data_IF_571659679517
#
_entry.id   IF_571659679517
#
_cell.length_a   1.000
_cell.length_b   1.000
_cell.length_c   1.000
_cell.angle_alpha   90.00
_cell.angle_beta   90.00
_cell.angle_gamma   90.00
#
_symmetry.space_group_name_H-M   'P 1'
#
loop_
_entity.id
_entity.type
_entity.pdbx_description
1 polymer ?
#
# COMPACT_ATOMS: atom_id res chain seq x y z
N UNK A 1 -7.75 71.39 19.75
CA UNK A 1 -7.29 72.57 20.09
C UNK A 1 -5.98 72.43 21.51
N UNK A 2 -4.89 73.09 21.52
CA UNK A 2 -3.88 73.08 22.49
C UNK A 2 -4.51 74.12 23.45
N UNK A 3 -4.56 73.91 24.97
CA UNK A 3 -5.21 74.68 25.95
C UNK A 3 -4.03 75.17 27.12
N UNK A 4 -3.43 74.48 26.90
CA UNK A 4 -2.29 74.28 28.04
C UNK A 4 -0.84 73.52 27.99
N UNK A 5 0.22 73.83 28.87
CA UNK A 5 1.33 72.96 28.81
C UNK A 5 2.28 73.48 29.96
N UNK A 6 2.86 72.22 30.44
CA UNK A 6 3.87 72.79 31.73
C UNK A 6 4.95 72.24 31.54
N UNK A 7 5.82 72.37 31.46
CA UNK A 7 7.33 72.23 31.13
C UNK A 7 8.08 72.50 32.02
N UNK A 8 8.84 70.85 32.74
CA UNK A 8 10.00 71.34 33.55
C UNK A 8 11.43 70.03 33.35
N UNK A 9 12.07 70.34 34.02
CA UNK A 9 13.80 69.68 33.68
C UNK A 9 13.98 69.67 32.38
N UNK A 10 13.50 70.43 31.25
CA UNK A 10 13.63 70.23 29.76
C UNK A 10 14.74 71.59 29.45
N UNK A 11 16.17 70.98 28.82
CA UNK A 11 16.78 72.32 28.47
C UNK A 11 16.74 72.75 29.48
N UNK A 12 16.73 74.31 29.35
CA UNK A 12 16.29 75.80 30.66
C UNK A 12 15.48 75.82 31.61
N UNK A 13 14.94 74.49 31.39
CA UNK A 13 13.49 74.55 32.24
C UNK A 13 13.90 73.62 33.34
N UNK A 14 14.17 74.38 34.52
CA UNK A 14 14.55 74.02 35.97
C UNK A 14 13.91 72.32 36.38
N UNK A 15 14.95 71.37 36.47
CA UNK A 15 14.18 70.37 36.79
C UNK A 15 13.51 69.55 38.52
N UNK A 16 13.63 70.72 39.54
CA UNK A 16 13.84 70.70 40.83
C UNK A 16 11.81 70.65 40.85
N UNK A 17 11.30 69.85 41.31
CA UNK A 17 10.22 69.54 41.92
C UNK A 17 9.47 70.68 42.76
N UNK A 18 10.25 71.21 43.49
CA UNK A 18 10.28 72.54 44.46
C UNK A 18 10.03 73.39 44.42
N UNK A 19 10.35 74.17 42.94
CA UNK A 19 10.36 75.05 41.58
C UNK A 19 8.92 74.54 41.53
N UNK A 20 8.14 76.30 41.31
CA UNK A 20 6.99 75.85 40.32
C UNK A 20 6.85 75.70 38.91
N UNK A 21 6.32 74.46 38.33
CA UNK A 21 6.39 74.21 37.46
C UNK A 21 6.12 75.61 36.36
N UNK A 22 6.73 75.20 35.18
CA UNK A 22 6.41 76.41 34.02
C UNK A 22 5.19 76.39 32.99
N UNK A 23 4.57 76.88 33.44
CA UNK A 23 2.85 77.30 32.82
C UNK A 23 2.79 78.04 31.80
N UNK A 24 2.20 77.23 30.47
CA UNK A 24 1.93 77.88 29.46
C UNK A 24 0.32 77.83 29.06
N UNK A 25 -0.68 78.70 28.70
CA UNK A 25 -1.93 78.86 28.58
C UNK A 25 -2.05 79.34 27.03
N UNK A 26 -2.61 78.26 26.49
CA UNK A 26 -2.46 78.88 24.80
C UNK A 26 -3.80 79.79 24.89
N UNK A 27 -3.80 80.74 23.88
CA UNK A 27 -5.25 81.86 23.79
C UNK A 27 -5.58 81.83 22.15
N UNK A 28 -6.83 81.74 21.98
CA UNK A 28 -7.13 82.07 20.46
C UNK A 28 -7.58 83.39 19.93
N UNK A 29 -7.37 83.92 18.79
CA UNK A 29 -6.56 83.02 18.00
C UNK A 29 -5.58 83.03 17.69
N UNK A 30 -4.89 84.20 18.46
CA UNK A 30 -3.15 84.15 18.71
C UNK A 30 -2.41 84.37 20.36
N UNK A 31 -1.55 83.93 20.25
CA UNK A 31 -0.85 83.38 21.34
C UNK A 31 0.77 83.95 20.82
N UNK A 32 1.12 84.72 21.64
CA UNK A 32 2.53 85.65 21.58
C UNK A 32 3.18 85.03 22.73
N UNK A 33 4.51 84.59 22.30
CA UNK A 33 5.78 84.02 22.85
C UNK A 33 7.17 84.97 23.06
N UNK A 34 7.30 85.88 23.61
CA UNK A 34 8.20 87.10 23.69
C UNK A 34 9.63 86.78 24.41
N UNK A 35 10.58 86.94 24.68
CA UNK A 35 11.87 86.82 25.81
C UNK A 35 12.92 86.83 24.69
N UNK A 36 14.29 86.88 25.43
CA UNK A 36 15.31 87.15 24.79
C UNK A 36 15.79 86.13 24.26
N UNK A 37 16.85 86.17 23.33
CA UNK A 37 17.71 84.89 23.05
C UNK A 37 18.01 83.65 23.89
N UNK A 38 17.90 82.63 24.15
CA UNK A 38 18.09 81.70 24.80
C UNK A 38 17.14 81.52 25.74
N UNK A 39 16.04 82.39 25.80
CA UNK A 39 14.86 82.31 27.19
C UNK A 39 14.03 80.87 27.11
N UNK A 40 14.18 80.23 25.88
CA UNK A 40 13.95 78.85 26.18
C UNK A 40 12.67 78.82 24.67
N UNK A 41 12.52 80.11 23.85
CA UNK A 41 11.14 80.13 23.03
C UNK A 41 11.12 78.54 22.31
N UNK A 42 12.30 78.41 21.45
CA UNK A 42 12.49 77.48 20.71
C UNK A 42 12.22 76.18 21.59
N UNK A 43 12.72 75.82 22.86
CA UNK A 43 11.89 75.03 23.39
C UNK A 43 10.73 74.55 23.63
N UNK A 44 9.90 75.56 23.80
CA UNK A 44 8.48 75.68 24.47
C UNK A 44 8.12 74.65 23.04
N UNK A 45 8.28 75.22 21.66
CA UNK A 45 7.35 74.52 20.18
C UNK A 45 8.41 73.09 20.11
N UNK A 46 9.81 72.71 20.52
CA UNK A 46 10.13 71.69 20.36
C UNK A 46 9.30 70.43 21.73
N UNK A 47 9.13 71.61 22.86
CA UNK A 47 8.14 70.35 23.94
C UNK A 47 6.35 70.26 23.36
N UNK A 48 5.99 70.88 22.62
CA UNK A 48 4.70 70.60 21.67
C UNK A 48 5.10 69.51 21.19
N UNK A 49 6.35 69.91 19.97
CA UNK A 49 6.77 68.77 19.12
C UNK A 49 6.51 67.53 19.84
N UNK A 50 7.32 67.30 20.77
CA UNK A 50 7.74 66.32 21.28
C UNK A 50 6.56 65.79 22.00
N UNK A 51 5.66 66.49 22.81
CA UNK A 51 3.87 66.31 22.76
C UNK A 51 3.43 65.41 22.10
N UNK A 52 3.12 66.14 21.23
CA UNK A 52 2.00 65.57 19.90
C UNK A 52 2.89 64.13 19.04
N UNK A 53 3.76 64.33 18.80
CA UNK A 53 4.70 63.43 17.98
C UNK A 53 5.76 62.49 18.40
N UNK A 54 5.84 62.12 19.73
CA UNK A 54 7.11 61.77 20.51
C UNK A 54 8.28 61.71 19.99
N UNK A 55 8.37 62.48 19.30
CA UNK A 55 10.10 62.53 18.45
C UNK A 55 10.94 63.91 18.69
N UNK A 56 12.12 63.66 19.24
CA UNK A 56 12.65 64.69 19.71
C UNK A 56 13.58 65.76 18.64
N UNK A 57 13.87 67.01 19.34
CA UNK A 57 14.61 68.28 18.39
C UNK A 57 15.43 67.50 18.09
N UNK A 58 15.71 68.44 16.62
CA UNK A 58 17.45 67.73 16.10
C UNK A 58 18.30 67.87 16.99
N UNK A 59 19.85 66.80 16.72
CA UNK A 59 21.17 67.29 17.54
C UNK A 59 20.77 67.08 18.81
N UNK A 60 19.69 65.96 19.24
CA UNK A 60 19.83 65.78 20.71
C UNK A 60 19.81 64.82 21.28
N UNK A 61 20.96 63.83 19.97
CA UNK A 61 21.48 62.67 19.96
C UNK A 61 20.39 61.77 20.69
N UNK A 62 20.10 60.70 21.48
CA UNK A 62 19.24 59.54 21.84
C UNK A 62 18.49 60.24 22.49
N UNK A 63 17.87 61.61 22.49
CA UNK A 63 16.92 62.34 23.72
C UNK A 63 17.88 62.80 24.89
N UNK A 64 19.35 62.74 25.24
CA UNK A 64 19.58 63.43 26.26
C UNK A 64 19.47 64.47 26.32
N UNK A 65 20.26 64.94 25.31
CA UNK A 65 20.84 66.54 24.74
C UNK A 65 19.47 67.29 25.16
N UNK A 66 18.06 67.05 24.86
CA UNK A 66 16.61 67.46 25.37
C UNK A 66 16.16 67.45 26.59
N UNK A 67 16.33 66.65 27.87
CA UNK A 67 16.55 67.00 29.02
C UNK A 67 17.58 67.94 30.09
N UNK A 68 17.06 68.55 30.85
CA UNK A 68 18.32 69.17 31.22
C UNK A 68 19.31 68.37 32.29
N UNK A 69 20.76 68.88 31.89
CA UNK A 69 21.73 67.95 32.03
C UNK A 69 21.90 67.95 33.55
N UNK A 70 22.05 66.84 34.55
CA UNK A 70 22.46 66.59 35.50
C UNK A 70 23.71 66.77 36.06
N UNK A 71 24.40 67.48 35.09
CA UNK A 71 26.26 68.36 35.64
C UNK A 71 25.88 69.76 36.05
N UNK A 72 25.01 70.10 35.48
CA UNK A 72 24.41 71.96 35.06
C UNK A 72 24.06 72.05 37.42
N UNK A 73 23.39 71.00 37.79
CA UNK A 73 22.99 71.62 39.12
C UNK A 73 23.76 70.59 39.71
N UNK A 74 24.89 69.53 39.70
CA UNK A 74 25.54 68.59 40.48
C UNK A 74 24.74 67.45 40.67
N UNK A 75 24.02 67.01 40.35
CA UNK A 75 22.42 65.80 40.65
C UNK A 75 23.33 64.74 39.52
N UNK A 76 23.04 63.10 40.23
CA UNK A 76 23.19 62.12 39.44
C UNK A 76 21.88 62.05 38.90
N UNK A 77 21.49 62.15 38.54
CA UNK A 77 19.50 62.21 38.09
C UNK A 77 19.28 63.32 37.81
N UNK A 78 18.14 63.91 36.51
CA UNK A 78 17.48 64.33 36.05
C UNK A 78 15.98 63.76 35.62
N UNK A 79 14.85 63.98 36.04
CA UNK A 79 13.67 63.82 35.73
C UNK A 79 12.95 65.31 35.44
N UNK A 80 12.41 64.67 33.63
CA UNK A 80 11.67 65.74 33.20
C UNK A 80 10.54 65.36 32.58
N UNK A 81 9.62 66.26 32.58
CA UNK A 81 8.08 66.25 32.06
C UNK A 81 7.56 66.85 30.97
N UNK A 82 6.93 66.80 30.77
CA UNK A 82 5.96 67.49 29.30
C UNK A 82 4.30 66.84 29.79
N UNK A 83 4.10 68.16 30.19
CA UNK A 83 2.05 67.85 30.43
C UNK A 83 0.99 68.55 29.14
N UNK A 84 1.05 68.44 28.47
CA UNK A 84 0.21 69.32 27.37
C UNK A 84 -1.18 68.81 27.69
N UNK A 85 -2.31 69.65 27.64
CA UNK A 85 -3.56 69.93 27.35
C UNK A 85 -4.26 70.48 26.08
N UNK A 86 -4.98 69.37 25.65
CA UNK A 86 -6.10 69.99 24.20
C UNK A 86 -7.37 69.60 24.46
N UNK A 87 -7.96 69.99 23.28
CA UNK A 87 -8.88 69.21 22.90
C UNK A 87 -9.37 68.38 21.64
N UNK A 88 -9.73 67.11 21.91
CA UNK A 88 -9.48 66.12 20.48
C UNK A 88 -10.92 66.99 19.10
N UNK A 89 -10.12 66.42 18.40
CA UNK A 89 -10.55 67.06 16.86
C UNK A 89 -11.94 65.92 16.56
N UNK A 90 -12.09 64.95 17.14
CA UNK A 90 -13.90 64.01 16.58
C UNK A 90 -14.07 64.13 18.03
N UNK A 91 -14.49 64.07 19.16
CA UNK A 91 -15.06 64.20 20.39
C UNK A 91 -15.38 65.07 20.94
N UNK A 92 -14.55 66.32 20.98
CA UNK A 92 -14.43 67.42 21.84
C UNK A 92 -14.08 67.04 23.18
N UNK A 93 -13.13 66.03 23.53
CA UNK A 93 -13.25 65.75 24.64
C UNK A 93 -12.16 66.34 24.99
N UNK A 94 -11.37 66.92 26.17
CA UNK A 94 -10.68 67.46 27.32
C UNK A 94 -9.62 66.06 27.11
N UNK A 95 -8.61 66.31 26.71
CA UNK A 95 -6.95 65.26 26.94
C UNK A 95 -6.12 66.17 27.42
N UNK A 96 -5.20 64.96 28.48
CA UNK A 96 -3.95 65.50 29.06
C UNK A 96 -3.05 64.51 28.72
N UNK A 97 -1.77 64.93 27.82
CA UNK A 97 -1.13 64.08 27.60
C UNK A 97 0.18 64.52 28.79
N UNK A 98 0.92 62.87 29.03
CA UNK A 98 2.11 63.27 30.04
C UNK A 98 3.43 62.67 29.65
N UNK A 99 4.24 63.00 28.93
CA UNK A 99 5.81 62.63 28.84
C UNK A 99 6.81 62.77 29.75
N UNK A 100 7.08 61.26 30.15
CA UNK A 100 8.24 61.20 31.19
C UNK A 100 9.83 61.26 30.82
N UNK A 101 10.63 61.85 31.12
CA UNK A 101 12.20 61.61 30.31
C UNK A 101 13.34 61.46 32.13
N UNK A 102 14.17 60.79 31.68
CA UNK A 102 14.79 60.53 32.45
C UNK A 102 16.39 60.67 32.14
N UNK A 103 17.13 60.90 32.77
CA UNK A 103 18.54 61.46 32.04
C UNK A 103 19.72 60.73 33.47
N UNK A 104 20.22 59.89 33.63
CA UNK A 104 21.11 59.19 34.62
C UNK A 104 22.28 59.86 34.17
N UNK A 105 23.27 60.10 34.91
CA UNK A 105 24.84 60.72 34.76
C UNK A 105 25.59 59.55 35.64
N UNK A 106 25.88 58.46 34.95
CA UNK A 106 27.25 57.71 34.99
C UNK A 106 28.07 58.58 34.96
N UNK A 107 29.32 57.73 35.45
CA UNK A 107 31.22 58.18 35.36
C UNK A 107 31.67 58.56 34.41
N UNK A 108 31.32 58.37 33.33
CA UNK A 108 31.52 58.82 31.94
C UNK A 108 30.99 58.82 30.65
N UNK A 109 29.29 58.38 30.66
CA UNK A 109 28.33 58.55 29.91
C UNK A 109 27.06 59.25 30.37
N UNK A 110 25.94 59.47 29.47
CA UNK A 110 24.49 59.94 29.92
C UNK A 110 23.73 58.70 29.63
N UNK A 111 23.16 58.24 30.43
CA UNK A 111 21.42 57.22 29.99
C UNK A 111 20.60 57.77 30.00
N UNK A 112 19.78 58.05 28.71
CA UNK A 112 18.45 58.64 28.49
C UNK A 112 17.57 57.53 28.59
N UNK A 113 16.14 57.59 29.42
CA UNK A 113 15.71 57.17 29.34
C UNK A 113 13.77 57.68 29.47
N UNK A 114 13.34 57.08 28.07
CA UNK A 114 12.11 57.45 28.36
C UNK A 114 11.09 56.73 28.80
N UNK A 115 10.16 57.02 29.82
CA UNK A 115 9.07 56.72 30.54
C UNK A 115 8.00 56.11 29.87
N UNK A 116 7.18 55.79 30.95
CA UNK A 116 5.74 55.45 30.17
C UNK A 116 4.63 56.96 29.89
N UNK A 117 4.47 57.24 28.79
CA UNK A 117 3.59 58.45 28.85
C UNK A 117 2.41 58.23 29.11
N UNK A 118 1.82 58.90 29.51
CA UNK A 118 0.35 59.10 30.14
C UNK A 118 -0.81 59.59 29.93
N UNK A 119 -2.07 59.58 28.88
CA UNK A 119 -2.47 59.87 28.30
C UNK A 119 -4.40 60.12 29.25
N UNK A 120 -4.76 61.18 29.57
CA UNK A 120 -6.00 61.31 30.02
C UNK A 120 -6.93 61.60 30.07
N UNK A 121 -7.93 61.39 29.76
CA UNK A 121 -9.47 61.52 28.93
C UNK A 121 -10.34 62.22 30.01
N UNK A 122 -10.59 63.48 29.92
CA UNK A 122 -12.15 63.69 30.61
C UNK A 122 -13.57 62.95 30.16
N UNK A 123 -13.66 62.65 31.25
CA UNK A 123 -15.17 61.82 30.96
C UNK A 123 -16.75 62.42 31.59
N UNK A 124 -17.84 62.57 31.09
CA UNK A 124 -18.83 63.00 30.78
C UNK A 124 -19.02 63.41 32.02
N UNK A 125 -18.73 62.65 33.28
CA UNK A 125 -18.85 62.78 34.44
C UNK A 125 -17.98 63.86 35.16
N UNK A 126 -17.18 64.53 34.20
CA UNK A 126 -16.21 65.82 34.89
C UNK A 126 -14.45 64.69 35.28
N UNK A 127 -14.60 63.33 35.30
CA UNK A 127 -13.69 62.66 36.00
C UNK A 127 -12.48 62.49 34.85
N UNK A 128 -10.99 62.69 35.27
CA UNK A 128 -10.15 62.29 34.50
C UNK A 128 -10.27 60.59 34.39
N UNK A 129 -10.27 60.03 33.27
CA UNK A 129 -9.74 58.32 33.38
C UNK A 129 -8.53 58.34 32.70
N UNK A 130 -7.51 57.54 33.35
CA UNK A 130 -6.26 57.93 33.12
C UNK A 130 -6.10 56.05 32.38
N UNK A 131 -5.56 56.69 30.82
CA UNK A 131 -4.66 55.72 30.23
C UNK A 131 -3.33 55.38 30.40
N UNK A 132 -2.91 54.56 30.49
CA UNK A 132 -1.02 54.41 29.96
C UNK A 132 -1.38 52.95 28.86
N UNK A 133 -0.71 53.90 27.83
CA UNK A 133 -0.18 52.66 27.11
C UNK A 133 1.35 52.38 26.52
N UNK A 134 1.74 52.13 25.66
CA UNK A 134 3.37 51.89 25.78
C UNK A 134 3.29 52.93 24.12
N UNK A 135 4.51 53.44 24.80
CA UNK A 135 4.78 54.82 23.90
C UNK A 135 4.90 54.64 22.23
N UNK A 136 5.31 53.44 21.34
CA UNK A 136 5.18 53.38 20.70
C UNK A 136 3.69 53.49 19.94
N UNK A 137 2.76 53.26 20.70
CA UNK A 137 1.28 53.46 20.49
C UNK A 137 0.55 54.62 20.24
N UNK A 138 0.98 55.07 21.41
CA UNK A 138 0.87 57.07 22.48
C UNK A 138 1.21 57.60 20.91
N UNK A 139 2.40 57.48 20.29
CA UNK A 139 2.88 58.12 19.31
C UNK A 139 1.97 58.18 17.73
N UNK A 140 1.35 56.84 17.90
CA UNK A 140 0.31 57.34 16.53
C UNK A 140 -1.28 57.82 17.22
N UNK A 141 -1.61 57.88 18.26
CA UNK A 141 -2.99 57.79 18.79
C UNK A 141 -2.85 59.53 18.97
N UNK A 142 -1.87 59.86 19.55
CA UNK A 142 -2.07 61.14 19.94
C UNK A 142 -2.36 61.77 18.68
N UNK A 143 -1.69 62.05 17.45
CA UNK A 143 -1.93 62.59 15.84
C UNK A 143 -3.22 62.44 15.92
N UNK A 144 -3.77 61.64 16.00
CA UNK A 144 -5.61 60.82 15.32
C UNK A 144 -6.40 61.38 16.47
N UNK A 145 -5.98 61.49 17.76
CA UNK A 145 -6.78 62.44 18.77
C UNK A 145 -7.16 64.43 18.63
N UNK A 146 -5.96 64.24 17.79
CA UNK A 146 -5.49 66.04 17.58
C UNK A 146 -6.54 65.76 16.27
N UNK A 147 -6.84 65.29 15.78
CA UNK A 147 -7.36 65.09 14.36
C UNK A 147 -5.98 65.66 12.97
N UNK A 148 -4.97 65.49 13.38
CA UNK A 148 -3.81 65.65 12.62
C UNK A 148 -2.82 64.84 12.19
N UNK A 149 -2.71 64.21 10.96
CA UNK A 149 -1.16 63.42 10.16
C UNK A 149 0.14 63.70 10.94
N UNK A 150 0.35 62.62 11.62
CA UNK A 150 1.69 62.84 12.54
C UNK A 150 2.70 63.75 11.45
N UNK A 151 2.74 63.92 9.94
CA UNK A 151 3.38 64.47 9.09
C UNK A 151 3.22 65.81 9.20
N UNK A 152 2.08 66.14 9.34
CA UNK A 152 1.67 67.60 8.93
C UNK A 152 2.11 68.26 10.26
N UNK A 153 2.08 67.50 11.88
CA UNK A 153 2.41 68.15 12.93
C UNK A 153 3.97 68.48 12.81
N UNK A 154 4.40 67.49 12.33
CA UNK A 154 5.87 67.45 11.86
C UNK A 154 6.96 68.27 11.19
N UNK A 155 5.98 68.44 10.15
CA UNK A 155 6.35 69.08 8.98
C UNK A 155 5.72 70.71 8.66
N UNK A 156 4.78 70.59 9.08
CA UNK A 156 3.81 72.37 8.89
C UNK A 156 3.54 73.07 10.13
N UNK A 157 3.02 72.20 11.29
CA UNK A 157 2.48 72.73 12.61
C UNK A 157 3.59 73.29 13.66
N UNK A 158 4.74 72.10 13.76
CA UNK A 158 5.53 72.60 15.00
C UNK A 158 6.91 72.05 14.07
N UNK A 159 7.53 72.47 12.69
CA UNK A 159 8.12 72.66 12.23
C UNK A 159 9.25 73.38 12.76
N UNK A 160 10.71 72.62 12.82
CA UNK A 160 11.64 72.64 13.75
C UNK A 160 12.33 74.12 12.65
N UNK A 161 12.69 75.12 13.68
CA UNK A 161 13.37 76.44 12.81
C UNK A 161 14.58 76.21 12.15
N UNK A 162 15.44 74.84 12.05
CA UNK A 162 16.77 74.79 11.56
C UNK A 162 16.22 74.20 9.91
N UNK A 163 14.65 73.83 10.00
CA UNK A 163 13.55 72.82 9.04
C UNK A 163 13.26 73.75 8.82
N UNK A 164 12.73 75.06 8.69
CA UNK A 164 12.20 75.82 8.01
C UNK A 164 11.53 76.58 7.10
N UNK A 165 12.61 76.29 6.17
CA UNK A 165 13.27 76.59 4.80
C UNK A 165 13.06 74.85 4.16
N UNK A 166 12.60 73.55 4.70
CA UNK A 166 12.26 73.24 3.78
C UNK A 166 11.28 72.68 2.40
N UNK A 167 10.66 74.10 2.24
CA UNK A 167 9.92 73.79 0.85
C UNK A 167 10.91 74.34 -0.48
N UNK A 168 12.13 75.15 0.08
CA UNK A 168 13.01 75.48 -0.85
C UNK A 168 14.38 74.60 -0.83
N UNK A 169 14.47 73.51 -0.47
CA UNK A 169 15.11 72.66 -0.40
C UNK A 169 15.36 71.78 -1.64
N UNK A 170 16.15 70.77 -1.72
CA UNK A 170 16.61 70.06 -2.82
C UNK A 170 14.92 69.43 -3.61
N UNK A 171 15.07 68.76 -4.64
CA UNK A 171 13.68 68.03 -5.12
C UNK A 171 13.00 66.91 -4.56
N UNK A 172 14.75 66.22 -4.11
CA UNK A 172 14.20 65.00 -3.31
C UNK A 172 13.76 65.06 -2.11
N UNK A 173 14.29 66.32 -0.71
CA UNK A 173 14.46 66.29 0.33
C UNK A 173 12.57 67.61 -0.11
N UNK A 174 12.07 67.66 -0.87
CA UNK A 174 10.97 68.20 -1.30
C UNK A 174 10.08 67.21 -1.44
N UNK A 175 10.48 66.36 -2.37
CA UNK A 175 9.17 65.25 -2.81
C UNK A 175 8.85 64.48 -1.74
N UNK A 176 10.34 64.42 -0.62
CA UNK A 176 10.08 63.12 0.46
C UNK A 176 9.46 63.69 1.54
N UNK A 177 9.04 65.23 1.78
CA UNK A 177 8.02 65.37 2.69
C UNK A 177 6.66 65.88 2.48
N UNK A 178 6.46 66.10 0.83
CA UNK A 178 5.41 65.87 0.36
C UNK A 178 4.60 64.55 0.26
N UNK A 179 5.45 63.71 0.16
CA UNK A 179 4.54 62.02 0.07
C UNK A 179 4.74 61.37 1.13
N UNK A 180 4.93 62.20 2.45
CA UNK A 180 4.96 61.84 3.90
C UNK A 180 3.82 62.69 4.49
N UNK A 181 3.39 64.14 3.85
CA UNK A 181 2.14 64.77 4.05
C UNK A 181 1.09 64.17 3.21
N UNK A 182 1.46 64.07 2.69
CA UNK A 182 -0.04 63.38 1.58
C UNK A 182 0.11 61.95 1.42
N UNK A 183 0.51 61.12 2.56
CA UNK A 183 0.47 59.90 2.34
C UNK A 183 0.40 58.49 0.67
N UNK A 184 0.87 59.40 -0.06
CA UNK A 184 0.41 58.98 -1.40
C UNK A 184 1.42 57.65 -1.84
N UNK A 185 2.61 57.21 -1.15
CA UNK A 185 3.26 55.95 -0.76
C UNK A 185 2.73 54.81 -0.22
N UNK A 186 1.43 55.24 0.53
CA UNK A 186 0.79 54.21 0.74
C UNK A 186 -0.28 53.17 -0.11
N UNK A 187 -0.97 53.80 -0.80
CA UNK A 187 -1.41 53.38 -1.90
C UNK A 187 -0.68 53.02 -2.93
N UNK A 188 0.71 53.72 -3.30
CA UNK A 188 1.31 53.69 -4.11
C UNK A 188 1.99 51.68 -4.19
N UNK A 189 2.36 51.49 -2.65
CA UNK A 189 2.99 50.11 -2.12
C UNK A 189 1.75 49.47 -2.23
N UNK A 190 0.03 49.57 -1.79
CA UNK A 190 -0.61 48.85 -2.16
C UNK A 190 -0.96 48.24 -3.55
N UNK A 191 -0.94 49.43 -4.51
CA UNK A 191 -1.38 49.30 -5.56
C UNK A 191 -0.10 48.26 -6.13
N UNK A 192 1.45 48.16 -5.86
CA UNK A 192 2.05 47.52 -6.43
C UNK A 192 1.92 45.85 -5.96
N UNK A 193 1.57 45.91 -4.53
CA UNK A 193 1.45 44.73 -4.07
C UNK A 193 0.08 44.12 -4.64
N UNK A 194 -1.14 44.87 -4.87
CA UNK A 194 -1.99 44.08 -6.30
C UNK A 194 -1.56 44.09 -7.32
N UNK A 195 -0.56 44.66 -7.85
CA UNK A 195 -0.46 44.05 -9.39
C UNK A 195 0.59 42.93 -9.66
N UNK A 196 1.24 42.93 -8.23
CA UNK A 196 2.51 40.87 -7.42
C UNK A 196 1.23 40.16 -7.64
N UNK A 197 0.32 40.30 -6.83
CA UNK A 197 -0.63 39.24 -6.70
C UNK A 197 -0.99 39.12 -8.10
N UNK A 198 -1.87 39.32 -8.95
CA UNK A 198 -2.31 39.93 -10.22
C UNK A 198 -1.21 39.00 -10.87
N UNK A 199 -0.34 38.99 -11.19
CA UNK A 199 1.19 38.68 -12.18
C UNK A 199 0.98 36.71 -11.15
N UNK A 200 1.07 36.75 -9.94
CA UNK A 200 0.90 35.38 -9.70
C UNK A 200 -0.13 34.49 -9.76
N UNK A 201 -1.52 35.11 -9.96
CA UNK A 201 -3.03 34.41 -10.05
C UNK A 201 -2.61 34.10 -11.48
N UNK A 202 -2.02 35.02 -12.71
CA UNK A 202 -2.21 34.91 -14.00
C UNK A 202 -1.24 33.81 -14.39
N UNK A 203 -0.22 33.27 -13.60
CA UNK A 203 0.77 32.03 -13.75
C UNK A 203 0.11 31.01 -13.14
N UNK A 204 -1.04 30.75 -12.17
CA UNK A 204 -1.34 29.65 -11.57
C UNK A 204 -2.97 28.99 -12.68
N UNK A 205 -3.09 30.54 -12.94
CA UNK A 205 -4.29 30.13 -14.54
C UNK A 205 -3.79 29.37 -14.92
N UNK A 206 -2.25 29.71 -15.86
CA UNK A 206 -1.85 29.33 -16.95
C UNK A 206 -1.24 27.58 -16.70
N UNK A 207 -1.02 27.31 -15.50
CA UNK A 207 -0.64 25.89 -15.33
C UNK A 207 -1.75 25.19 -15.18
N UNK A 208 -2.83 25.48 -14.75
CA UNK A 208 -4.18 24.99 -14.83
C UNK A 208 -4.71 24.55 -15.91
N UNK A 209 -4.82 25.57 -16.76
CA UNK A 209 -5.19 25.42 -18.19
C UNK A 209 -4.15 24.36 -19.03
N UNK A 210 -2.89 24.13 -18.63
CA UNK A 210 -1.71 23.20 -19.08
C UNK A 210 -2.51 22.13 -18.65
N UNK A 211 -2.67 21.57 -17.30
CA UNK A 211 -2.73 20.63 -16.46
C UNK A 211 -4.69 20.03 -16.95
N UNK A 212 -5.25 20.88 -17.12
CA UNK A 212 -6.66 20.57 -17.69
C UNK A 212 -6.57 20.25 -18.99
N UNK A 213 -5.59 20.35 -20.17
CA UNK A 213 -5.16 20.24 -21.55
C UNK A 213 -4.98 18.59 -21.20
N UNK A 214 -3.73 18.47 -20.27
CA UNK A 214 -3.24 16.80 -20.13
C UNK A 214 -4.61 15.83 -19.79
N UNK A 215 -4.89 16.37 -18.79
CA UNK A 215 -6.32 15.49 -17.89
C UNK A 215 -7.71 15.37 -19.01
N UNK A 216 -7.84 16.11 -20.08
CA UNK A 216 -9.12 15.80 -20.90
C UNK A 216 -8.37 15.13 -21.97
N UNK A 217 -7.28 15.15 -22.26
CA UNK A 217 -6.10 13.99 -23.32
C UNK A 217 -6.69 12.55 -22.75
N UNK A 218 -6.02 12.22 -21.05
CA UNK A 218 -5.96 11.22 -20.62
C UNK A 218 -7.69 10.75 -20.56
N UNK A 219 -8.26 11.52 -20.17
CA UNK A 219 -10.06 11.10 -20.24
C UNK A 219 -10.27 10.32 -21.36
N UNK A 220 -10.13 11.30 -22.32
CA UNK A 220 -10.30 10.50 -23.60
C UNK A 220 -9.70 9.44 -24.28
N UNK A 221 -8.32 9.15 -24.38
CA UNK A 221 -8.10 7.62 -23.82
C UNK A 221 -8.51 6.84 -23.29
N UNK A 222 -8.72 7.18 -21.96
CA UNK A 222 -9.49 5.95 -21.28
C UNK A 222 -11.10 5.65 -21.27
N UNK A 223 -11.84 6.72 -22.00
CA UNK A 223 -12.99 6.57 -22.79
C UNK A 223 -12.89 5.70 -23.95
N UNK A 224 -11.96 5.54 -24.72
CA UNK A 224 -11.54 4.99 -25.96
C UNK A 224 -10.74 3.49 -25.63
N UNK A 225 -10.60 3.27 -24.57
CA UNK A 225 -10.13 1.77 -24.13
C UNK A 225 -11.53 1.33 -23.15
N UNK A 226 -12.35 2.12 -22.44
CA UNK A 226 -13.74 1.83 -21.77
C UNK A 226 -14.74 1.47 -22.80
N UNK A 227 -14.56 1.71 -23.87
CA UNK A 227 -15.89 1.40 -25.01
C UNK A 227 -14.74 0.37 -26.20
N UNK A 228 -13.89 -0.05 -26.03
CA UNK A 228 -12.71 -1.08 -26.78
C UNK A 228 -13.37 -2.26 -25.97
N UNK A 229 -13.07 -2.11 -24.08
CA UNK A 229 -13.07 -2.94 -23.84
C UNK A 229 -14.63 -4.23 -23.41
N UNK A 230 -15.58 -2.85 -23.55
CA UNK A 230 -16.75 -3.52 -24.03
C UNK A 230 -17.45 -4.16 -24.63
N UNK A 231 -16.56 -3.57 -25.98
CA UNK A 231 -16.82 -4.42 -27.65
C UNK A 231 -15.94 -5.84 -27.27
N UNK A 232 -15.17 -5.89 -27.05
CA UNK A 232 -14.52 -6.91 -26.57
C UNK A 232 -15.32 -8.03 -25.61
N UNK A 233 -15.71 -7.92 -24.76
CA UNK A 233 -16.68 -8.51 -23.72
C UNK A 233 -17.96 -8.95 -24.32
N UNK A 234 -18.40 -7.99 -25.58
CA UNK A 234 -19.68 -8.59 -25.82
C UNK A 234 -19.04 -9.59 -27.29
N UNK A 235 -18.21 -9.21 -27.82
CA UNK A 235 -17.38 -10.50 -28.70
C UNK A 235 -17.23 -11.85 -27.67
N UNK A 236 -16.70 -11.78 -26.47
CA UNK A 236 -16.42 -13.12 -25.73
C UNK A 236 -17.45 -13.61 -25.24
N UNK A 237 -18.53 -12.62 -24.58
CA UNK A 237 -19.64 -13.55 -24.50
C UNK A 237 -20.61 -14.14 -26.01
N UNK A 238 -20.57 -13.55 -27.28
CA UNK A 238 -20.68 -14.13 -28.42
C UNK A 238 -19.86 -15.48 -28.92
N UNK A 239 -18.49 -15.77 -28.33
CA UNK A 239 -18.00 -16.85 -28.69
C UNK A 239 -17.95 -17.78 -27.55
N UNK A 240 -18.23 -17.59 -26.79
CA UNK A 240 -18.00 -18.15 -25.07
C UNK A 240 -19.98 -19.08 -25.66
N UNK A 241 -20.86 -18.17 -26.00
CA UNK A 241 -22.34 -18.93 -26.51
C UNK A 241 -21.83 -19.95 -27.64
N UNK A 242 -21.31 -19.53 -29.02
CA UNK A 242 -21.01 -20.46 -29.79
C UNK A 242 -20.10 -21.82 -29.39
N UNK A 243 -19.29 -21.41 -28.52
CA UNK A 243 -18.25 -22.41 -28.26
C UNK A 243 -18.99 -23.79 -27.25
N UNK A 244 -20.14 -22.74 -26.79
CA UNK A 244 -20.99 -24.00 -25.59
C UNK A 244 -22.25 -25.04 -26.80
N UNK A 245 -22.65 -24.41 -27.62
CA UNK A 245 -22.78 -25.18 -28.19
C UNK A 245 -22.30 -25.99 -29.27
N UNK A 246 -21.42 -25.48 -29.81
CA UNK A 246 -20.66 -26.54 -30.31
C UNK A 246 -19.99 -27.89 -29.57
N UNK A 247 -19.85 -27.49 -27.87
CA UNK A 247 -19.55 -28.38 -27.28
C UNK A 247 -20.29 -29.57 -26.55
N UNK A 248 -22.12 -28.75 -27.14
CA UNK A 248 -23.03 -29.60 -26.66
C UNK A 248 -23.00 -30.42 -28.23
N UNK A 249 -23.06 -29.72 -29.13
CA UNK A 249 -23.19 -30.97 -30.33
C UNK A 249 -22.31 -32.00 -30.05
N UNK A 250 -20.97 -31.52 -30.01
CA UNK A 250 -19.65 -32.35 -30.10
C UNK A 250 -20.54 -33.65 -29.28
N UNK A 251 -20.82 -33.65 -27.76
CA UNK A 251 -21.21 -34.37 -26.91
C UNK A 251 -22.49 -35.74 -27.52
N UNK A 252 -23.53 -34.66 -28.05
CA UNK A 252 -24.58 -35.53 -28.65
C UNK A 252 -23.92 -36.74 -29.79
N UNK A 253 -23.15 -36.03 -30.87
CA UNK A 253 -22.36 -36.47 -31.83
C UNK A 253 -21.48 -37.80 -31.35
N UNK A 254 -20.73 -37.33 -30.65
CA UNK A 254 -20.34 -38.64 -29.69
C UNK A 254 -21.01 -39.93 -28.66
N UNK A 255 -22.27 -39.34 -28.45
CA UNK A 255 -23.19 -40.38 -27.83
C UNK A 255 -23.86 -40.81 -29.40
N UNK A 256 -24.39 -40.37 -29.97
CA UNK A 256 -24.53 -40.96 -31.38
C UNK A 256 -23.55 -41.79 -32.01
N UNK A 257 -22.12 -41.88 -32.15
CA UNK A 257 -21.29 -42.60 -32.81
C UNK A 257 -20.95 -43.58 -31.67
N UNK A 258 -21.05 -43.71 -29.95
CA UNK A 258 -21.09 -44.83 -29.43
C UNK A 258 -22.41 -45.66 -29.45
N UNK A 259 -23.11 -45.37 -30.07
CA UNK A 259 -24.51 -46.19 -30.46
C UNK A 259 -24.46 -47.02 -31.63
N UNK A 260 -23.60 -46.02 -33.05
CA UNK A 260 -23.34 -46.75 -33.92
C UNK A 260 -22.34 -47.44 -33.79
N UNK A 261 -20.86 -47.77 -32.56
CA UNK A 261 -20.08 -48.26 -32.68
C UNK A 261 -20.62 -49.56 -31.90
N UNK A 262 -21.70 -49.56 -31.09
CA UNK A 262 -21.82 -50.73 -30.45
C UNK A 262 -23.03 -51.66 -31.49
N UNK A 263 -23.73 -51.08 -32.07
CA UNK A 263 -24.60 -51.45 -33.26
C UNK A 263 -23.33 -52.38 -34.31
N UNK A 264 -22.06 -51.63 -34.86
CA UNK A 264 -21.14 -52.34 -35.42
C UNK A 264 -20.88 -53.67 -34.43
N UNK A 265 -20.58 -53.55 -33.30
CA UNK A 265 -20.13 -54.53 -32.60
C UNK A 265 -21.06 -55.83 -32.68
N UNK A 266 -22.30 -55.36 -32.51
CA UNK A 266 -23.34 -56.37 -32.26
C UNK A 266 -23.33 -57.12 -33.48
N UNK A 267 -23.40 -56.33 -35.09
CA UNK A 267 -23.12 -56.66 -36.19
C UNK A 267 -22.26 -57.76 -36.33
N UNK A 268 -20.89 -57.39 -35.84
CA UNK A 268 -19.78 -58.20 -36.17
C UNK A 268 -20.12 -59.68 -35.39
N UNK A 269 -20.85 -59.87 -33.73
CA UNK A 269 -20.77 -60.32 -33.40
C UNK A 269 -22.24 -61.77 -33.58
N UNK A 270 -22.78 -61.12 -34.53
CA UNK A 270 -23.94 -61.85 -35.16
C UNK A 270 -23.39 -62.45 -36.26
N UNK A 271 -22.61 -61.83 -37.20
CA UNK A 271 -21.95 -62.11 -38.22
C UNK A 271 -21.04 -64.04 -38.18
N UNK A 272 -20.22 -63.45 -36.71
CA UNK A 272 -19.43 -64.49 -36.40
C UNK A 272 -20.32 -65.76 -35.84
N UNK A 273 -21.89 -65.61 -35.41
CA UNK A 273 -22.40 -66.45 -35.16
C UNK A 273 -22.99 -67.13 -36.28
N UNK A 274 -23.19 -66.34 -37.42
CA UNK A 274 -24.15 -66.70 -37.93
C UNK A 274 -22.90 -67.54 -39.25
N UNK A 275 -21.95 -67.36 -39.22
CA UNK A 275 -20.73 -67.74 -39.78
C UNK A 275 -20.66 -69.16 -39.29
N UNK A 276 -20.63 -69.06 -38.06
CA UNK A 276 -20.37 -70.83 -37.09
C UNK A 276 -21.77 -71.66 -37.32
N UNK A 277 -22.75 -70.73 -37.55
CA UNK A 277 -24.11 -72.30 -37.82
C UNK A 277 -24.24 -72.06 -39.31
N UNK A 278 -23.35 -71.24 -40.47
CA UNK A 278 -23.60 -71.59 -41.75
C UNK A 278 -22.18 -72.92 -42.10
N UNK A 279 -20.99 -72.87 -41.58
CA UNK A 279 -20.25 -74.36 -40.62
C UNK A 279 -20.66 -75.25 -40.50
N UNK A 280 -21.79 -75.00 -39.53
CA UNK A 280 -22.20 -76.42 -38.83
C UNK A 280 -23.12 -76.82 -39.98
N UNK A 281 -24.08 -76.11 -40.63
CA UNK A 281 -24.93 -76.53 -41.79
C UNK A 281 -24.16 -77.57 -42.84
N UNK A 282 -22.92 -76.78 -42.78
CA UNK A 282 -21.88 -77.22 -44.06
C UNK A 282 -21.72 -78.51 -43.74
N UNK A 283 -21.16 -78.51 -42.20
CA UNK A 283 -20.58 -79.98 -41.70
C UNK A 283 -21.77 -81.20 -41.63
N UNK A 284 -22.77 -80.42 -40.97
CA UNK A 284 -24.01 -81.35 -41.24
C UNK A 284 -24.65 -82.45 -42.88
N UNK A 285 -24.63 -81.41 -43.54
CA UNK A 285 -25.08 -81.50 -44.85
C UNK A 285 -23.89 -82.60 -45.21
N UNK A 286 -22.93 -82.49 -44.93
CA UNK A 286 -21.46 -83.20 -46.07
C UNK A 286 -22.01 -84.28 -44.84
N UNK A 287 -22.31 -84.52 -43.72
CA UNK A 287 -22.35 -85.90 -42.73
C UNK A 287 -23.22 -86.59 -43.38
N UNK A 288 -24.22 -85.63 -43.88
CA UNK A 288 -25.49 -86.60 -44.40
C UNK A 288 -24.97 -87.32 -45.56
N UNK A 289 -24.60 -86.05 -46.37
CA UNK A 289 -23.87 -86.61 -47.48
C UNK A 289 -23.05 -87.84 -47.49
N UNK A 290 -22.19 -88.05 -46.95
CA UNK A 290 -20.88 -89.35 -46.40
C UNK A 290 -22.05 -90.50 -45.66
N UNK A 291 -22.74 -90.00 -45.02
CA UNK A 291 -23.85 -91.16 -44.58
C UNK A 291 -24.64 -91.79 -45.52
N UNK A 292 -25.20 -91.14 -46.45
CA UNK A 292 -25.63 -91.32 -48.18
C UNK A 292 -25.17 -92.03 -49.02
N UNK A 293 -23.86 -91.68 -49.01
CA UNK A 293 -23.02 -92.18 -50.00
C UNK A 293 -22.32 -93.48 -49.15
N UNK A 294 -22.50 -93.97 -48.00
CA UNK A 294 -22.36 -95.12 -47.61
C UNK A 294 -23.13 -96.37 -47.14
N UNK A 295 -24.76 -95.87 -47.98
CA UNK A 295 -26.07 -96.59 -48.61
C UNK A 295 -25.45 -97.45 -49.37
N UNK A 296 -25.18 -98.74 -49.30
CA UNK A 296 -25.40 -99.63 -50.55
C UNK A 296 -25.99 -99.90 -51.45
N UNK A 297 -27.36 -100.59 -50.76
CA UNK A 297 -28.66 -101.09 -50.88
C UNK A 297 -29.68 -99.87 -50.23
N UNK A 298 -30.48 -99.73 -51.34
CA UNK A 298 -31.97 -98.68 -50.80
C UNK A 298 -32.64 -100.06 -50.69
N UNK A 299 -33.16 -99.91 -49.33
CA UNK A 299 -34.18 -101.23 -49.03
C UNK A 299 -35.71 -100.38 -49.25
N UNK A 300 -36.30 -100.84 -50.06
CA UNK A 300 -37.84 -101.13 -50.78
C UNK A 300 -38.68 -102.13 -50.37
N UNK A 301 -38.64 -101.90 -48.73
CA UNK A 301 -39.55 -103.01 -48.17
C UNK A 301 -40.67 -102.87 -47.29
N UNK A 302 -41.67 -103.57 -46.70
CA UNK A 302 -42.98 -102.70 -46.54
C UNK A 302 -42.91 -102.80 -44.73
N UNK A 303 -43.32 -101.72 -43.58
CA UNK A 303 -43.48 -101.78 -42.76
C UNK A 303 -43.46 -102.35 -41.24
N UNK A 304 -44.29 -103.22 -42.36
CA UNK A 304 -44.85 -104.32 -41.16
C UNK A 304 -43.87 -105.26 -40.29
N UNK A 305 -42.73 -105.45 -41.19
CA UNK A 305 -41.50 -106.61 -41.00
C UNK A 305 -40.83 -105.92 -40.17
N UNK A 306 -40.61 -104.34 -40.16
CA UNK A 306 -39.42 -103.80 -39.57
C UNK A 306 -39.96 -103.71 -38.40
N UNK A 307 -41.20 -104.02 -37.56
CA UNK A 307 -41.82 -103.58 -36.04
C UNK A 307 -41.26 -104.94 -35.39
N UNK A 308 -40.80 -105.75 -36.35
CA UNK A 308 -41.13 -107.10 -35.78
C UNK A 308 -38.89 -107.48 -35.68
N UNK A 309 -38.55 -106.82 -36.68
CA UNK A 309 -37.14 -107.04 -36.08
C UNK A 309 -36.36 -105.88 -35.60
N UNK A 310 -37.45 -104.70 -35.00
CA UNK A 310 -37.49 -103.59 -33.63
C UNK A 310 -37.49 -104.31 -32.31
N UNK A 311 -38.25 -105.13 -32.01
CA UNK A 311 -38.36 -105.39 -31.07
C UNK A 311 -38.02 -106.74 -30.31
N UNK A 312 -37.28 -107.36 -31.79
CA UNK A 312 -36.10 -108.76 -31.56
C UNK A 312 -34.52 -107.91 -31.28
N UNK A 313 -34.29 -106.82 -32.05
CA UNK A 313 -33.05 -105.75 -31.45
C UNK A 313 -33.26 -105.30 -30.50
N UNK A 314 -34.16 -104.55 -29.84
CA UNK A 314 -34.12 -103.95 -28.59
C UNK A 314 -34.40 -104.90 -27.21
N UNK A 315 -34.58 -106.36 -27.77
CA UNK A 315 -34.09 -106.99 -26.42
C UNK A 315 -32.74 -107.55 -26.28
N UNK A 316 -31.97 -107.24 -27.90
CA UNK A 316 -30.94 -107.73 -27.83
C UNK A 316 -29.75 -106.50 -27.28
N UNK A 317 -30.26 -105.36 -27.52
CA UNK A 317 -29.65 -104.22 -27.08
C UNK A 317 -29.78 -104.25 -25.79
N UNK A 318 -30.59 -104.42 -24.74
CA UNK A 318 -31.15 -104.64 -23.55
C UNK A 318 -30.25 -105.71 -22.87
N UNK A 319 -30.05 -107.00 -23.57
CA UNK A 319 -29.15 -107.59 -23.19
C UNK A 319 -27.75 -106.96 -23.48
N UNK A 320 -27.16 -106.66 -24.21
CA UNK A 320 -26.03 -105.75 -24.34
C UNK A 320 -25.63 -104.65 -23.25
N UNK A 321 -26.81 -103.86 -23.20
CA UNK A 321 -26.56 -103.05 -22.10
C UNK A 321 -26.55 -104.14 -20.32
N UNK A 322 -26.78 -104.35 -20.28
CA UNK A 322 -27.00 -105.76 -19.19
C UNK A 322 -25.66 -106.05 -19.06
N UNK A 323 -25.30 -107.02 -20.34
CA UNK A 323 -23.98 -107.70 -20.42
C UNK A 323 -22.56 -106.37 -20.10
N UNK A 324 -22.89 -105.08 -20.66
CA UNK A 324 -22.16 -103.76 -20.31
C UNK A 324 -21.75 -103.68 -18.74
N UNK A 325 -23.05 -103.34 -18.36
CA UNK A 325 -23.13 -102.94 -17.00
C UNK A 325 -22.30 -103.64 -16.20
N UNK A 326 -22.42 -105.52 -16.46
CA UNK A 326 -21.59 -106.12 -16.00
C UNK A 326 -20.82 -106.86 -15.78
N UNK A 327 -20.26 -105.78 -17.13
CA UNK A 327 -18.69 -106.35 -17.45
C UNK A 327 -18.03 -105.49 -17.09
N UNK A 328 -18.75 -103.93 -16.74
CA UNK A 328 -17.88 -102.45 -16.08
C UNK A 328 -18.22 -102.81 -14.43
N UNK A 329 -18.92 -103.21 -14.17
CA UNK A 329 -18.33 -103.70 -12.70
C UNK A 329 -18.15 -105.03 -12.56
N UNK A 330 -17.46 -105.74 -13.50
CA UNK A 330 -16.02 -106.82 -13.07
C UNK A 330 -14.43 -106.18 -13.70
N UNK A 331 -15.14 -105.22 -14.18
CA UNK A 331 -13.52 -104.16 -14.79
C UNK A 331 -13.18 -103.09 -13.42
N UNK A 332 -14.44 -102.86 -12.34
CA UNK A 332 -14.09 -101.47 -11.28
C UNK A 332 -13.93 -103.13 -10.38
N UNK A 333 -14.24 -103.94 -10.05
CA UNK A 333 -13.65 -105.03 -9.33
C UNK A 333 -12.22 -105.59 -9.68
N UNK A 334 -11.45 -105.87 -10.83
CA UNK A 334 -10.67 -106.34 -11.38
C UNK A 334 -9.65 -104.87 -11.20
N UNK A 335 -9.96 -103.84 -11.08
CA UNK A 335 -9.44 -102.66 -10.90
C UNK A 335 -8.67 -102.63 -9.42
N UNK A 336 -9.82 -102.45 -8.44
CA UNK A 336 -9.45 -102.81 -7.25
C UNK A 336 -8.20 -103.43 -6.87
N UNK A 337 -8.49 -104.71 -7.73
CA UNK A 337 -7.60 -105.62 -7.15
C UNK A 337 -6.31 -105.34 -7.63
N UNK A 338 -6.02 -104.65 -9.11
CA UNK A 338 -4.75 -104.19 -9.78
C UNK A 338 -4.57 -102.91 -8.56
N UNK A 339 -4.96 -102.40 -7.98
CA UNK A 339 -4.97 -101.16 -7.52
C UNK A 339 -4.57 -101.96 -5.97
N UNK A 340 -4.82 -102.63 -5.63
CA UNK A 340 -4.20 -103.72 -4.12
C UNK A 340 -3.17 -104.21 -3.99
N UNK A 341 -3.07 -104.97 -5.59
CA UNK A 341 -1.71 -105.51 -6.00
C UNK A 341 -0.60 -103.75 -6.35
N UNK A 342 -0.70 -102.98 -6.36
CA UNK A 342 -0.21 -101.94 -7.06
C UNK A 342 0.76 -101.58 -5.71
N UNK A 343 -0.58 -101.28 -4.52
CA UNK A 343 0.37 -100.81 -3.45
C UNK A 343 0.80 -101.79 -2.97
N UNK A 344 0.70 -103.41 -2.75
CA UNK A 344 0.93 -104.42 -2.21
C UNK A 344 3.05 -104.46 -2.95
N UNK A 345 3.02 -104.37 -4.27
CA UNK A 345 4.16 -104.44 -5.22
C UNK A 345 5.19 -103.13 -4.39
N UNK A 346 4.87 -101.67 -4.38
CA UNK A 346 5.03 -100.34 -4.31
C UNK A 346 5.85 -100.74 -2.85
N UNK A 347 5.17 -101.15 -1.84
CA UNK A 347 5.43 -101.46 -0.49
C UNK A 347 6.82 -102.50 -0.48
N UNK A 348 6.40 -103.59 -1.31
CA UNK A 348 7.57 -104.66 -1.28
C UNK A 348 8.91 -103.77 -1.83
N UNK A 349 8.33 -103.09 -3.03
CA UNK A 349 9.84 -102.07 -3.82
C UNK A 349 10.35 -100.82 -2.51
N UNK A 350 9.55 -100.65 -2.17
CA UNK A 350 10.10 -99.72 -0.98
C UNK A 350 10.88 -100.68 0.12
N UNK A 351 10.92 -101.60 0.27
CA UNK A 351 11.63 -102.56 1.10
C UNK A 351 12.54 -103.09 0.38
N UNK A 352 12.79 -103.73 -0.75
CA UNK A 352 13.71 -103.57 -1.65
C UNK A 352 15.04 -102.40 -1.77
N UNK A 353 14.18 -101.40 -2.48
CA UNK A 353 15.09 -100.15 -1.93
C UNK A 353 15.74 -99.94 -0.48
N UNK A 354 15.20 -100.01 0.37
CA UNK A 354 16.45 -99.97 1.75
C UNK A 354 17.33 -101.24 1.73
N UNK A 355 16.91 -102.44 1.31
CA UNK A 355 18.12 -103.50 1.23
C UNK A 355 19.62 -103.31 0.49
N UNK A 356 18.83 -102.77 -1.05
CA UNK A 356 19.62 -102.26 -2.13
C UNK A 356 20.63 -101.09 -1.39
N UNK A 357 20.04 -99.96 -1.06
CA UNK A 357 20.93 -99.23 -0.14
C UNK A 357 21.36 -99.54 1.05
N UNK A 358 21.06 -100.47 1.71
CA UNK A 358 22.09 -101.11 2.76
C UNK A 358 23.40 -101.89 2.76
N UNK A 359 22.99 -102.82 0.93
CA UNK A 359 23.94 -103.65 0.50
C UNK A 359 24.85 -102.48 -0.10
N UNK A 360 24.76 -101.41 -1.19
CA UNK A 360 25.57 -100.68 -1.19
C UNK A 360 26.40 -99.48 -0.26
N UNK A 361 26.08 -99.82 0.57
CA UNK A 361 26.83 -99.02 2.06
C UNK A 361 27.57 -99.94 2.51
N UNK A 362 27.43 -101.31 2.15
CA UNK A 362 28.17 -102.12 2.76
C UNK A 362 29.34 -102.92 1.95
N UNK A 363 28.88 -102.77 0.57
CA UNK A 363 30.02 -102.76 -0.44
C UNK A 363 30.96 -101.71 -0.25
N UNK A 364 30.16 -100.24 -0.45
CA UNK A 364 30.94 -99.12 -0.19
C UNK A 364 32.32 -99.56 1.18
N UNK A 365 31.71 -99.65 2.62
CA UNK A 365 32.95 -100.36 3.20
C UNK A 365 34.21 -101.27 2.96
N UNK A 366 33.20 -102.20 2.14
CA UNK A 366 34.22 -103.16 1.28
C UNK A 366 35.50 -102.56 0.62
N UNK A 367 34.89 -102.08 -0.37
CA UNK A 367 35.57 -101.20 -1.25
C UNK A 367 36.93 -99.83 -0.82
N UNK A 368 36.26 -99.18 0.27
CA UNK A 368 37.35 -98.73 1.21
C UNK A 368 38.45 -99.79 1.84
N UNK A 369 37.77 -100.91 2.67
CA UNK A 369 38.84 -101.86 3.19
C UNK A 369 39.55 -102.49 2.02
N UNK A 370 39.38 -102.66 0.43
CA UNK A 370 39.99 -103.07 0.08
C UNK A 370 41.10 -102.00 -0.83
N UNK A 371 40.51 -100.92 -0.43
CA UNK A 371 41.61 -99.77 -1.26
C UNK A 371 42.81 -99.17 -0.10
N UNK A 372 42.61 -99.84 1.00
CA UNK A 372 43.06 -99.80 2.13
C UNK A 372 44.36 -100.66 2.21
N UNK A 373 43.74 -101.91 1.83
CA UNK A 373 44.70 -103.25 1.23
C UNK A 373 45.18 -102.95 -0.07
N UNK A 374 44.36 -102.35 -0.81
CA UNK A 374 45.61 -101.80 -2.10
C UNK A 374 46.40 -101.04 -2.05
N UNK A 375 46.27 -99.83 -1.24
CA UNK A 375 47.09 -98.78 -1.05
C UNK A 375 48.58 -99.53 0.11
N UNK A 376 48.24 -100.36 0.80
CA UNK A 376 49.31 -101.02 1.68
C UNK A 376 49.90 -101.67 1.04
N UNK A 377 49.64 -102.62 -0.08
CA UNK A 377 50.37 -103.68 -0.94
C UNK A 377 50.93 -102.71 -1.75
N UNK A 378 50.56 -101.48 -2.90
CA UNK A 378 51.29 -100.51 -3.32
C UNK A 378 53.04 -99.82 -2.63
N UNK A 379 52.36 -99.92 -1.39
CA UNK A 379 53.74 -98.87 -0.39
C UNK A 379 54.48 -100.02 0.16
N UNK A 380 54.11 -101.02 0.36
CA UNK A 380 55.27 -102.27 0.90
C UNK A 380 55.30 -103.43 -0.44
N UNK A 381 55.16 -103.27 -1.52
CA UNK A 381 55.87 -104.72 -2.56
C UNK A 381 55.05 -105.87 -2.64
N UNK A 382 53.90 -106.53 -2.41
CA UNK A 382 53.52 -107.53 -1.93
C UNK A 382 52.93 -107.67 -3.46
N UNK A 383 52.59 -109.06 -3.91
CA UNK A 383 51.55 -109.45 -5.14
C UNK A 383 50.70 -109.52 -4.33
N UNK A 384 49.57 -108.66 -4.63
CA UNK A 384 48.19 -108.97 -4.77
C UNK A 384 47.38 -110.20 -5.69
N UNK A 385 47.51 -111.33 -5.47
CA UNK A 385 46.75 -112.24 -6.07
C UNK A 385 45.27 -111.68 -6.16
N UNK A 386 44.79 -111.85 -7.37
CA UNK A 386 43.05 -111.56 -8.34
C UNK A 386 42.79 -112.52 -7.64
N UNK A 387 42.05 -112.93 -6.82
CA UNK A 387 41.06 -113.90 -6.27
C UNK A 387 40.35 -113.72 -5.63
N UNK A 388 38.73 -113.43 -6.06
CA UNK A 388 38.57 -113.82 -7.18
C UNK A 388 36.36 -113.73 -7.52
N UNK A 389 36.10 -113.45 -8.35
CA UNK A 389 34.90 -113.56 -8.44
C UNK A 389 33.77 -114.17 -7.43
N UNK A 390 32.91 -113.18 -7.08
CA UNK A 390 31.72 -113.62 -6.51
C UNK A 390 30.84 -112.34 -7.29
N UNK A 391 30.36 -112.78 -8.60
CA UNK A 391 29.41 -114.11 -8.27
C UNK A 391 28.04 -113.30 -7.84
N UNK A 392 27.74 -113.04 -9.61
CA UNK A 392 25.89 -112.46 -9.64
C UNK A 392 25.26 -113.36 -9.78
N UNK A 393 23.73 -112.90 -8.97
CA UNK A 393 22.76 -114.30 -8.50
C UNK A 393 22.07 -113.65 -7.88
N UNK A 394 21.40 -112.99 -8.60
CA UNK A 394 20.03 -112.30 -8.50
C UNK A 394 19.48 -110.68 -8.16
#
# INVERSE_FOLDING_TARGET
>A
SIQFMSIQGIRAFNPNPRDREQQLQFFKPLTVILGANGSGKTTIIEALRTACTGDYPPGTGSGSGFVHDPRIEGETEVKAQIRMQFYSGTQKNQMLVIRSFRVLQHKSRQEFNSLDTTVQVRENDGRMASCSYKCSEINKLIPEFMGVAKPILDNVIFCHQEDCNWPLSDAATLKKRFDDIFASTRYTKALDEIRKFRKEQVKEVKKHELELAVLKEQKGQADQKHESLRQDEATLRTIQGQRKDLDDRSADLKTQLDKVQRACDSIHTLHEQLQKKTGQVESETEHVRQLHSKIEEEFTEDDAELHHMAQAYTTQVDQYRRDCVQLESQLLAQKKIVDKLENEYMDARSKRQRLDDQQTEYERKLEDMQAIVRQQSREYNIPMDVCGDLGTGF
#
